data_IF_533430119791
#
_entry.id   IF_533430119791
#
_cell.length_a   1.000
_cell.length_b   1.000
_cell.length_c   1.000
_cell.angle_alpha   90.00
_cell.angle_beta   90.00
_cell.angle_gamma   90.00
#
_symmetry.space_group_name_H-M   'P 1'
#
loop_
_entity.id
_entity.type
_entity.pdbx_description
1 polymer ?
#
# COMPACT_ATOMS: atom_id res chain seq x y z
N UNK A 1 33.02 -6.47 19.87
CA UNK A 1 31.98 -5.56 19.13
C UNK A 1 32.64 -4.57 18.70
N UNK A 2 33.04 -4.23 17.33
CA UNK A 2 33.67 -3.71 16.26
C UNK A 2 34.08 -1.93 16.20
N UNK A 3 34.76 -1.83 16.25
CA UNK A 3 34.98 -0.31 15.71
C UNK A 3 33.90 0.56 15.19
N UNK A 4 33.25 0.19 14.44
CA UNK A 4 32.44 0.11 13.18
C UNK A 4 31.09 0.47 14.12
N UNK A 5 31.06 -0.33 14.79
CA UNK A 5 29.20 -0.52 15.53
C UNK A 5 29.28 0.50 16.76
N UNK A 6 30.22 0.95 17.45
CA UNK A 6 31.10 1.90 18.03
C UNK A 6 30.71 3.13 17.45
N UNK A 7 31.13 3.49 16.25
CA UNK A 7 30.99 4.55 15.54
C UNK A 7 29.58 5.13 14.84
N UNK A 8 28.56 3.86 14.60
CA UNK A 8 27.43 4.34 14.32
C UNK A 8 26.72 4.24 15.71
N UNK A 9 27.06 4.00 16.63
CA UNK A 9 25.76 4.11 17.85
C UNK A 9 26.14 5.79 18.02
N UNK A 10 27.24 6.01 18.32
CA UNK A 10 28.13 7.47 18.14
C UNK A 10 27.27 8.71 17.01
N UNK A 11 26.94 8.22 16.06
CA UNK A 11 26.61 9.09 14.87
C UNK A 11 24.78 9.11 15.64
N UNK A 12 24.35 8.29 16.02
CA UNK A 12 22.74 7.81 16.53
C UNK A 12 22.77 9.02 18.03
N UNK A 13 23.72 8.81 18.72
CA UNK A 13 23.63 9.35 19.93
C UNK A 13 23.88 11.07 19.94
N UNK A 14 24.74 11.38 18.80
CA UNK A 14 24.54 12.91 18.15
C UNK A 14 23.42 12.88 17.89
N UNK A 15 22.35 12.11 16.75
CA UNK A 15 21.15 12.93 16.53
C UNK A 15 20.36 13.04 17.59
N UNK A 16 20.28 12.42 18.98
CA UNK A 16 19.51 12.51 19.51
C UNK A 16 20.42 13.57 20.82
N UNK A 17 21.66 13.88 21.01
CA UNK A 17 21.44 14.99 21.42
C UNK A 17 21.24 16.42 20.74
N UNK A 18 21.27 16.48 19.53
CA UNK A 18 20.83 17.63 19.17
C UNK A 18 19.28 17.57 19.19
N UNK A 19 18.24 16.96 19.22
CA UNK A 19 17.01 16.74 19.84
C UNK A 19 16.94 17.46 21.05
N UNK A 20 17.99 17.13 21.95
CA UNK A 20 17.67 17.21 23.35
C UNK A 20 18.37 19.40 23.51
N UNK A 21 19.20 19.40 22.42
CA UNK A 21 19.88 20.92 22.46
C UNK A 21 18.11 22.02 21.85
N UNK A 22 18.00 21.57 20.52
CA UNK A 22 17.12 22.26 19.23
C UNK A 22 15.63 22.03 19.56
N UNK A 23 15.31 20.96 20.14
CA UNK A 23 13.82 20.61 20.45
C UNK A 23 13.25 21.20 21.98
N UNK A 24 11.69 21.71 22.12
CA UNK A 24 11.15 22.70 22.91
C UNK A 24 10.89 20.97 24.29
N UNK A 25 10.76 21.56 25.31
CA UNK A 25 10.88 20.30 26.88
C UNK A 25 9.32 19.54 26.26
N UNK A 26 8.55 19.63 25.74
CA UNK A 26 7.26 19.34 25.44
C UNK A 26 7.31 18.52 24.90
N UNK A 27 7.68 18.61 23.71
CA UNK A 27 7.55 17.43 22.15
C UNK A 27 8.75 16.18 22.64
N UNK A 28 9.87 16.79 23.27
CA UNK A 28 11.10 16.01 23.36
C UNK A 28 11.17 14.37 23.44
N UNK A 29 10.40 14.12 24.69
CA UNK A 29 10.29 13.13 24.62
C UNK A 29 9.60 12.53 24.17
N UNK A 30 8.77 12.53 23.45
CA UNK A 30 7.82 12.00 21.67
C UNK A 30 8.79 11.95 20.86
N UNK A 31 9.79 12.94 20.87
CA UNK A 31 10.98 12.97 19.59
C UNK A 31 12.05 12.38 19.46
N UNK A 32 12.40 11.76 20.49
CA UNK A 32 13.09 10.54 21.05
C UNK A 32 12.85 9.40 20.84
N UNK A 33 11.43 9.19 21.63
CA UNK A 33 10.56 8.04 21.17
C UNK A 33 10.58 7.38 19.69
N UNK A 34 10.00 8.29 18.72
CA UNK A 34 9.71 8.61 17.30
C UNK A 34 11.20 7.79 16.82
N UNK A 35 12.68 9.19 17.15
CA UNK A 35 13.72 8.69 16.48
C UNK A 35 14.27 7.56 16.66
N UNK A 36 13.89 7.12 18.24
CA UNK A 36 14.48 5.51 18.40
C UNK A 36 13.68 4.30 18.07
N UNK A 37 12.37 5.04 17.63
CA UNK A 37 11.34 3.72 16.52
C UNK A 37 11.61 3.68 14.47
N UNK A 38 12.30 4.85 14.16
CA UNK A 38 12.72 5.40 13.19
C UNK A 38 13.98 4.65 12.99
N UNK A 39 14.78 5.07 13.38
CA UNK A 39 16.15 4.62 13.53
C UNK A 39 16.63 3.09 13.94
N UNK A 40 15.10 2.13 14.24
CA UNK A 40 15.14 0.66 15.46
C UNK A 40 15.97 -0.46 14.20
N UNK A 41 16.01 -0.24 12.80
CA UNK A 41 15.86 -1.46 11.82
C UNK A 41 16.81 -1.04 11.23
N UNK A 42 17.33 0.25 11.14
CA UNK A 42 18.34 1.21 9.76
C UNK A 42 19.71 -0.09 10.01
N UNK A 43 19.94 -0.19 8.39
CA UNK A 43 21.50 -0.90 8.59
C UNK A 43 22.56 -0.04 9.02
N UNK A 44 23.90 -0.88 9.36
CA UNK A 44 25.49 -0.11 9.56
C UNK A 44 25.31 0.88 8.42
N UNK A 45 25.43 -0.22 6.84
CA UNK A 45 25.73 0.61 5.52
C UNK A 45 25.36 1.66 5.22
N UNK A 46 23.58 1.81 5.51
CA UNK A 46 22.90 2.99 5.30
C UNK A 46 23.19 4.25 6.09
N UNK A 47 23.98 3.94 7.58
CA UNK A 47 24.53 5.26 8.29
C UNK A 47 25.53 5.39 7.79
N UNK A 48 26.43 4.55 7.21
CA UNK A 48 27.55 4.76 6.60
C UNK A 48 27.82 6.47 5.84
N UNK A 49 28.82 6.83 6.04
CA UNK A 49 28.86 8.41 5.18
C UNK A 49 28.22 9.39 5.55
N UNK A 50 26.93 8.97 6.83
CA UNK A 50 26.22 9.80 6.95
C UNK A 50 26.24 10.94 8.28
N UNK A 51 25.57 11.73 8.70
CA UNK A 51 26.26 13.09 9.25
C UNK A 51 24.64 13.51 9.72
N UNK A 52 25.54 13.33 11.15
CA UNK A 52 24.01 13.99 12.51
C UNK A 52 23.04 14.56 12.51
N UNK A 53 23.60 15.74 11.34
CA UNK A 53 22.89 17.25 11.13
C UNK A 53 21.42 16.84 9.98
N UNK A 54 21.83 16.05 8.88
CA UNK A 54 20.81 15.99 8.09
C UNK A 54 19.89 14.35 8.79
N UNK A 55 20.29 13.56 9.43
CA UNK A 55 19.65 12.37 10.19
C UNK A 55 18.27 13.06 10.98
N UNK A 56 19.04 14.11 11.78
CA UNK A 56 17.71 15.02 12.86
C UNK A 56 17.47 15.64 12.28
N UNK A 57 17.48 16.29 10.57
CA UNK A 57 16.50 17.07 9.68
C UNK A 57 15.55 16.29 9.52
N UNK A 58 15.66 14.91 8.78
CA UNK A 58 14.94 13.86 8.55
C UNK A 58 13.80 13.25 9.79
N UNK A 59 14.54 13.08 10.68
CA UNK A 59 13.83 12.95 11.87
C UNK A 59 12.73 14.09 12.37
N UNK A 60 12.66 15.31 12.32
CA UNK A 60 12.25 16.26 12.47
C UNK A 60 11.04 16.42 11.19
N UNK A 61 11.41 16.46 10.27
CA UNK A 61 10.74 16.49 9.11
C UNK A 61 9.22 15.17 8.98
N UNK A 62 9.80 14.34 8.85
CA UNK A 62 8.44 13.07 9.77
C UNK A 62 7.77 13.29 10.79
N UNK A 63 8.77 13.87 12.15
CA UNK A 63 7.73 13.79 13.17
C UNK A 63 6.69 15.36 13.27
N UNK A 64 7.08 16.35 12.23
CA UNK A 64 6.45 17.67 12.25
C UNK A 64 4.87 16.82 11.93
N UNK A 65 4.78 16.20 10.56
CA UNK A 65 3.74 15.45 10.12
C UNK A 65 3.22 14.33 11.20
N UNK A 66 3.71 13.16 11.84
CA UNK A 66 3.73 12.32 12.07
C UNK A 66 2.91 12.62 13.65
N UNK A 67 3.67 13.65 14.38
CA UNK A 67 2.39 13.90 15.15
C UNK A 67 1.04 14.38 15.17
N UNK A 68 0.61 14.76 14.66
CA UNK A 68 -0.93 15.17 13.83
C UNK A 68 -1.52 14.48 12.77
N UNK A 69 -1.06 13.31 12.02
CA UNK A 69 -1.38 12.27 11.19
C UNK A 69 -2.55 12.19 11.22
N UNK A 70 -3.32 12.04 10.31
CA UNK A 70 -4.86 11.50 10.17
C UNK A 70 -4.67 10.15 9.24
N UNK A 71 -5.08 9.04 9.89
CA UNK A 71 -5.00 7.97 9.34
C UNK A 71 -6.08 7.87 8.08
N UNK A 72 -7.25 8.80 8.21
CA UNK A 72 -7.67 8.36 6.81
C UNK A 72 -7.76 8.21 5.24
N UNK A 73 -6.41 9.32 5.24
CA UNK A 73 -5.34 8.87 4.00
C UNK A 73 -4.07 9.14 3.90
N UNK A 74 -3.73 8.29 3.48
CA UNK A 74 -2.17 7.96 3.45
C UNK A 74 -1.02 9.61 3.26
N UNK A 75 -0.53 9.95 3.89
CA UNK A 75 0.48 11.00 3.66
C UNK A 75 1.58 10.70 3.05
N UNK A 76 2.04 11.39 1.60
CA UNK A 76 3.08 10.80 0.69
C UNK A 76 4.03 12.56 0.64
N UNK A 77 4.98 12.58 0.34
CA UNK A 77 5.39 13.28 0.12
C UNK A 77 7.34 13.24 -0.53
N UNK A 78 7.07 14.09 -1.72
CA UNK A 78 8.03 13.87 -2.51
C UNK A 78 8.99 15.01 -2.67
N UNK A 79 10.08 15.36 -2.13
CA UNK A 79 10.65 16.87 -2.37
C UNK A 79 12.64 16.07 -2.37
N UNK A 80 13.02 17.80 -3.08
CA UNK A 80 14.17 17.41 -2.51
C UNK A 80 14.58 18.44 -1.55
N UNK A 81 15.71 17.99 -0.50
CA UNK A 81 15.35 18.19 0.96
C UNK A 81 16.70 19.90 0.51
N UNK A 82 16.71 20.83 0.70
CA UNK A 82 17.05 22.22 0.65
C UNK A 82 17.29 22.79 2.34
N UNK A 83 18.80 23.41 2.51
CA UNK A 83 19.09 23.83 3.96
C UNK A 83 18.18 24.98 4.11
N UNK A 84 17.90 26.31 3.27
CA UNK A 84 17.00 27.17 3.47
C UNK A 84 15.73 27.22 3.60
N UNK A 85 15.24 25.80 2.94
CA UNK A 85 13.90 25.65 3.13
C UNK A 85 13.30 24.87 4.39
N UNK A 86 14.05 23.57 4.00
CA UNK A 86 13.75 22.42 4.93
C UNK A 86 14.93 21.88 6.72
N UNK A 87 15.75 23.17 6.62
CA UNK A 87 17.44 23.01 7.51
C UNK A 87 18.02 21.88 7.40
N UNK A 88 17.90 20.92 6.25
CA UNK A 88 18.61 19.72 6.37
C UNK A 88 18.67 19.98 4.51
N UNK A 89 20.05 19.21 4.20
CA UNK A 89 19.99 18.72 2.81
C UNK A 89 20.49 17.62 2.37
N UNK A 90 20.02 16.13 0.91
CA UNK A 90 20.55 15.44 0.73
C UNK A 90 20.94 15.61 -0.87
N UNK A 91 21.68 14.77 -0.98
CA UNK A 91 22.26 14.48 -2.49
C UNK A 91 20.98 13.99 -3.11
N UNK A 92 20.23 12.94 -2.43
CA UNK A 92 18.68 12.49 -3.29
C UNK A 92 17.53 13.36 -3.26
N UNK A 93 16.39 12.45 -4.12
CA UNK A 93 15.44 13.10 -3.68
C UNK A 93 14.79 11.74 -2.48
N UNK A 94 14.09 12.52 -1.45
CA UNK A 94 13.45 12.33 -0.44
C UNK A 94 11.91 11.85 -1.03
N UNK A 95 11.15 10.62 -0.44
CA UNK A 95 10.13 9.93 0.06
C UNK A 95 9.49 10.13 0.89
N UNK A 96 9.29 10.65 1.92
CA UNK A 96 8.19 10.69 2.54
C UNK A 96 6.60 9.74 3.06
N UNK A 97 6.60 8.73 3.85
CA UNK A 97 5.16 8.23 3.89
C UNK A 97 4.76 7.84 5.41
N UNK A 98 3.54 8.17 5.46
CA UNK A 98 2.60 7.92 6.87
C UNK A 98 1.61 7.25 6.67
N UNK A 99 1.24 6.16 6.90
CA UNK A 99 0.25 5.12 6.51
C UNK A 99 -0.03 4.06 7.49
N UNK A 100 -1.78 3.62 7.64
CA UNK A 100 -1.97 3.04 8.74
C UNK A 100 -1.00 1.56 8.07
N UNK A 101 -0.44 0.59 8.99
CA UNK A 101 0.01 -0.46 8.77
C UNK A 101 -0.99 -1.17 8.42
N UNK A 102 -0.80 -1.94 6.95
CA UNK A 102 -1.60 -2.61 6.35
C UNK A 102 -0.32 -3.83 5.75
N UNK A 103 -0.85 -4.67 4.89
CA UNK A 103 0.48 -6.21 4.22
C UNK A 103 0.32 -5.30 3.05
N UNK A 104 1.56 -5.59 2.17
CA UNK A 104 1.83 -5.52 0.88
C UNK A 104 2.21 -4.02 0.73
N UNK A 105 2.58 -3.27 1.78
CA UNK A 105 3.24 -1.83 1.22
C UNK A 105 4.91 -1.80 0.77
N UNK A 106 5.54 -2.33 1.71
CA UNK A 106 7.00 -1.94 1.13
C UNK A 106 7.42 -2.50 -0.91
N UNK A 107 6.49 -4.10 -0.96
CA UNK A 107 6.59 -4.82 -1.62
C UNK A 107 6.17 -3.93 -3.31
N UNK A 108 4.80 -2.73 -2.74
CA UNK A 108 4.05 -2.40 -3.51
C UNK A 108 4.51 -1.08 -3.84
N UNK A 109 5.11 -0.17 -3.01
CA UNK A 109 6.50 1.17 -2.98
C UNK A 109 7.51 1.02 -3.74
N UNK A 110 7.89 -0.22 -3.22
CA UNK A 110 9.83 -0.49 -4.21
C UNK A 110 9.22 -0.74 -5.89
N UNK A 111 8.04 -1.45 -6.14
CA UNK A 111 6.98 -1.87 -7.62
C UNK A 111 7.09 -0.45 -8.35
N UNK A 112 7.11 0.13 -8.03
CA UNK A 112 6.35 1.62 -7.69
C UNK A 112 7.39 2.15 -8.31
N UNK A 113 8.73 2.05 -7.80
CA UNK A 113 9.88 2.91 -7.90
C UNK A 113 10.43 2.21 -8.95
N UNK A 114 10.58 1.04 -9.57
CA UNK A 114 11.24 0.10 -10.41
C UNK A 114 10.19 0.45 -11.67
N UNK A 115 8.55 0.61 -11.77
CA UNK A 115 8.22 0.55 -12.94
C UNK A 115 8.20 2.28 -13.15
N UNK A 116 8.77 3.19 -12.45
CA UNK A 116 9.18 4.57 -13.10
C UNK A 116 10.77 4.27 -13.33
N UNK A 117 11.58 3.47 -13.05
CA UNK A 117 13.20 3.61 -13.41
C UNK A 117 13.68 4.02 -12.38
N UNK A 118 13.07 4.04 -11.28
CA UNK A 118 14.27 4.67 -10.18
C UNK A 118 14.64 3.78 -9.37
N UNK A 119 15.69 4.39 -8.30
CA UNK A 119 16.56 3.35 -7.62
C UNK A 119 16.01 3.62 -6.24
N UNK A 120 15.75 2.71 -5.45
CA UNK A 120 15.98 3.40 -4.07
C UNK A 120 17.20 2.76 -3.26
N UNK A 121 18.10 3.78 -2.76
CA UNK A 121 19.13 4.16 -1.59
C UNK A 121 19.08 3.54 -0.93
N UNK A 122 17.87 3.63 -0.03
CA UNK A 122 17.71 3.18 1.52
C UNK A 122 16.19 3.76 1.72
N UNK A 123 15.74 2.39 2.28
CA UNK A 123 14.43 2.28 2.13
C UNK A 123 14.34 2.12 4.08
N UNK A 124 13.91 2.79 5.41
CA UNK A 124 13.53 3.03 6.18
C UNK A 124 11.91 2.35 6.26
N UNK A 125 11.30 1.50 6.88
CA UNK A 125 10.24 1.43 7.19
C UNK A 125 9.88 1.02 8.76
N UNK A 126 8.68 1.82 9.20
CA UNK A 126 9.02 1.58 11.05
C UNK A 126 7.91 1.49 11.33
N UNK A 127 7.09 0.67 11.01
CA UNK A 127 5.50 0.27 12.00
C UNK A 127 5.77 0.60 13.51
N UNK A 128 4.87 1.49 14.31
CA UNK A 128 4.46 2.12 15.07
C UNK A 128 3.41 2.03 15.48
N UNK A 129 3.35 1.36 17.33
CA UNK A 129 2.06 1.73 18.32
C UNK A 129 1.56 2.54 18.71
N UNK A 130 0.45 3.37 18.18
CA UNK A 130 0.30 4.82 18.89
C UNK A 130 -1.10 4.89 19.46
N UNK A 131 -0.99 6.04 20.02
CA UNK A 131 -2.22 6.52 21.08
C UNK A 131 -2.64 7.82 20.58
N UNK A 132 -3.61 8.28 19.96
CA UNK A 132 -4.35 9.13 19.39
C UNK A 132 -5.18 9.87 20.01
N UNK A 133 -5.50 11.18 20.26
CA UNK A 133 -6.66 11.90 20.72
C UNK A 133 -7.44 11.96 19.78
N UNK A 134 -8.69 12.46 19.93
CA UNK A 134 -9.87 12.93 19.06
C UNK A 134 -9.81 13.86 17.84
N UNK A 135 -8.73 14.64 18.04
CA UNK A 135 -8.14 15.63 17.26
C UNK A 135 -7.01 15.04 16.00
N UNK A 136 -6.71 13.54 16.50
CA UNK A 136 -5.41 13.00 15.48
C UNK A 136 -4.22 13.11 16.30
N UNK A 137 -4.19 14.06 17.55
CA UNK A 137 -3.17 14.50 17.90
C UNK A 137 -2.06 13.30 18.71
N UNK A 138 -0.71 13.00 18.85
CA UNK A 138 -0.01 11.43 19.31
C UNK A 138 0.14 12.00 20.62
N UNK A 139 -0.80 11.07 21.60
CA UNK A 139 -0.91 11.21 23.13
C UNK A 139 0.50 10.58 23.55
N UNK A 140 0.72 8.92 22.71
CA UNK A 140 1.98 8.26 23.43
C UNK A 140 1.89 7.05 22.25
N UNK A 141 3.21 6.51 22.30
CA UNK A 141 3.51 4.93 22.05
C UNK A 141 3.38 3.72 23.01
N UNK A 142 2.52 3.18 22.19
CA UNK A 142 2.26 1.95 23.14
C UNK A 142 2.84 0.67 22.74
N UNK A 143 2.82 0.02 23.57
CA UNK A 143 3.73 -1.83 23.29
C UNK A 143 3.04 -2.46 22.96
N UNK A 144 3.22 -3.35 21.72
CA UNK A 144 2.30 -4.40 21.26
C UNK A 144 1.57 -5.69 22.15
N UNK A 145 1.90 -5.13 23.56
CA UNK A 145 0.88 -6.31 24.46
C UNK A 145 -0.71 -5.62 24.60
N UNK A 146 -0.79 -4.30 24.29
CA UNK A 146 -1.96 -4.20 24.43
C UNK A 146 -3.23 -4.44 23.67
N UNK A 147 -4.66 -4.21 24.01
CA UNK A 147 -5.55 -5.11 22.96
C UNK A 147 -5.90 -4.20 22.13
N UNK A 148 -5.29 -4.49 20.72
CA UNK A 148 -5.58 -3.70 19.22
C UNK A 148 -4.85 -2.65 19.04
N UNK A 149 -3.48 -2.30 19.31
CA UNK A 149 -3.52 -0.48 19.03
C UNK A 149 -3.66 -0.01 17.98
N UNK A 150 -3.70 0.97 17.32
CA UNK A 150 -3.50 1.70 16.28
C UNK A 150 -2.33 1.90 15.76
N UNK A 151 -2.16 0.88 14.99
CA UNK A 151 -0.69 0.78 13.76
C UNK A 151 -0.40 1.68 12.88
N UNK A 152 0.43 2.18 12.89
CA UNK A 152 0.54 3.25 11.93
C UNK A 152 2.44 3.27 11.29
N UNK A 153 2.81 3.40 10.15
CA UNK A 153 4.14 2.83 9.53
C UNK A 153 4.53 4.25 8.48
N UNK A 154 5.93 4.80 9.44
CA UNK A 154 6.58 5.61 8.58
C UNK A 154 7.47 5.08 7.48
N UNK A 155 7.23 5.51 6.69
CA UNK A 155 8.10 5.06 5.52
C UNK A 155 9.24 6.49 5.28
N UNK A 156 10.63 6.61 4.76
CA UNK A 156 11.57 6.69 4.70
C UNK A 156 12.34 6.09 3.23
N UNK A 157 12.55 7.01 2.58
CA UNK A 157 13.16 6.64 1.52
C UNK A 157 14.23 7.38 0.62
N UNK A 158 15.29 6.76 0.19
CA UNK A 158 16.17 7.81 -0.42
C UNK A 158 15.84 7.47 -2.13
N UNK A 159 15.80 8.06 -3.09
CA UNK A 159 15.79 7.76 -4.44
C UNK A 159 16.68 8.23 -4.95
N UNK A 160 17.31 7.90 -6.38
CA UNK A 160 17.73 8.76 -7.27
C UNK A 160 16.97 10.16 -7.49
N UNK A 161 18.06 11.11 -7.73
CA UNK A 161 17.04 12.33 -7.28
C UNK A 161 16.51 13.15 -8.87
N UNK A 162 15.16 13.58 -8.48
CA UNK A 162 14.72 13.79 -9.61
C UNK A 162 14.56 15.10 -9.56
N UNK A 163 15.30 15.92 -10.70
CA UNK A 163 15.42 17.17 -11.25
C UNK A 163 14.60 18.20 -11.73
N UNK A 164 13.13 17.46 -12.21
CA UNK A 164 12.31 17.93 -12.54
C UNK A 164 11.21 18.55 -11.73
N UNK A 165 10.32 19.05 -11.56
CA UNK A 165 9.12 19.09 -10.96
C UNK A 165 8.26 18.14 -11.54
N UNK A 166 8.51 17.78 -12.48
CA UNK A 166 7.05 16.63 -13.41
C UNK A 166 7.53 15.63 -13.12
N UNK A 167 8.83 15.20 -12.54
CA UNK A 167 9.30 13.98 -12.34
C UNK A 167 9.10 13.49 -10.92
N UNK A 168 9.14 14.60 -9.82
CA UNK A 168 8.54 14.81 -8.87
C UNK A 168 7.25 14.37 -8.76
N UNK A 169 6.30 15.48 -8.99
CA UNK A 169 4.84 15.16 -9.20
C UNK A 169 4.11 13.52 -9.85
N UNK A 170 5.07 13.23 -10.81
CA UNK A 170 4.97 12.02 -11.06
C UNK A 170 4.63 10.61 -10.23
N UNK A 171 5.96 11.11 -9.51
CA UNK A 171 6.28 9.71 -8.48
C UNK A 171 5.22 10.63 -7.51
N UNK A 172 5.21 11.05 -6.63
CA UNK A 172 4.40 11.33 -5.94
C UNK A 172 2.75 11.12 -5.92
N UNK A 173 2.36 11.24 -7.50
CA UNK A 173 1.04 10.29 -7.79
C UNK A 173 1.03 9.24 -7.86
N UNK A 174 1.94 8.11 -8.45
CA UNK A 174 2.06 7.00 -8.49
C UNK A 174 2.13 5.82 -7.24
N UNK A 175 2.88 6.99 -6.23
CA UNK A 175 2.98 6.33 -4.88
C UNK A 175 1.43 6.34 -3.68
N UNK A 176 0.63 7.92 -4.50
CA UNK A 176 -0.31 7.62 -4.09
C UNK A 176 -1.72 6.85 -4.43
N UNK A 177 -1.50 6.80 -5.33
CA UNK A 177 -2.20 5.47 -6.08
C UNK A 177 -2.42 4.76 -5.83
N UNK A 178 -0.30 3.48 -5.69
CA UNK A 178 -0.55 2.46 -5.09
C UNK A 178 -0.74 2.59 -3.91
N UNK A 179 -0.68 3.15 -2.56
CA UNK A 179 -0.95 2.95 -1.10
C UNK A 179 -2.66 2.92 -1.22
N UNK A 180 -3.91 4.06 -2.09
CA UNK A 180 -4.70 3.88 -2.46
C UNK A 180 -5.33 2.50 -2.67
N UNK A 181 -4.44 1.86 -3.55
CA UNK A 181 -4.90 0.36 -4.58
C UNK A 181 -4.74 -0.77 -3.27
N UNK A 182 -3.61 -0.52 -2.29
CA UNK A 182 -3.22 -1.14 -1.25
C UNK A 182 -4.31 -1.57 -0.25
N UNK A 183 -4.96 -0.32 -0.04
CA UNK A 183 -5.62 0.21 1.23
C UNK A 183 -7.15 -0.68 0.82
N UNK A 184 -7.54 -0.24 -0.64
CA UNK A 184 -8.47 -0.86 -1.22
C UNK A 184 -8.50 -2.49 -1.23
N UNK A 185 -7.58 -2.84 -1.49
CA UNK A 185 -7.57 -4.25 -1.93
C UNK A 185 -7.36 -5.30 -0.46
N UNK A 186 -6.93 -5.06 0.33
CA UNK A 186 -6.98 -4.97 2.14
C UNK A 186 -8.26 -5.05 2.64
N UNK A 187 -8.97 -3.33 2.65
CA UNK A 187 -9.96 -3.20 3.06
C UNK A 187 -10.89 -3.78 3.14
N UNK A 188 -11.00 -4.46 1.96
CA UNK A 188 -12.40 -5.52 1.52
C UNK A 188 -11.96 -7.13 1.33
N UNK A 189 -10.64 -7.23 1.85
CA UNK A 189 -10.16 -8.61 1.91
C UNK A 189 -11.60 -9.70 2.50
N UNK A 190 -11.62 -9.53 3.88
CA UNK A 190 -12.78 -10.48 3.94
C UNK A 190 -14.31 -10.44 3.38
N UNK A 191 -14.62 -9.42 3.18
CA UNK A 191 -16.13 -9.16 2.25
C UNK A 191 -15.55 -9.85 0.90
N UNK A 192 -14.51 -10.07 0.14
CA UNK A 192 -14.26 -10.58 -1.01
C UNK A 192 -14.23 -12.16 -0.34
N UNK A 193 -13.67 -12.68 0.55
CA UNK A 193 -13.81 -14.05 0.54
C UNK A 193 -14.47 -14.78 1.14
N UNK A 194 -15.84 -13.42 1.76
CA UNK A 194 -17.66 -14.00 2.04
C UNK A 194 -18.13 -14.36 0.80
N UNK A 195 -17.89 -13.68 -0.13
CA UNK A 195 -18.68 -13.57 -1.57
C UNK A 195 -18.35 -14.40 -1.92
N UNK A 196 -16.71 -14.89 -2.29
CA UNK A 196 -16.62 -16.10 -2.88
C UNK A 196 -16.95 -17.43 -1.99
N UNK A 197 -17.27 -16.92 -1.03
CA UNK A 197 -17.76 -18.36 -0.03
C UNK A 197 -18.91 -18.35 -0.71
N UNK A 198 -19.73 -17.58 -0.64
CA UNK A 198 -21.26 -17.18 -1.54
C UNK A 198 -21.66 -17.98 -2.62
N UNK A 199 -20.48 -17.78 -3.72
CA UNK A 199 -20.86 -17.66 -5.28
C UNK A 199 -20.28 -19.30 -5.01
N UNK A 200 -19.62 -19.78 -4.25
CA UNK A 200 -19.13 -21.39 -3.97
C UNK A 200 -20.49 -21.90 -4.07
N UNK A 201 -21.47 -21.71 -2.50
CA UNK A 201 -22.44 -22.20 -2.04
C UNK A 201 -23.52 -22.11 -3.42
N UNK A 202 -23.42 -21.19 -3.63
CA UNK A 202 -24.59 -20.93 -4.86
C UNK A 202 -24.76 -21.58 -6.38
N UNK A 203 -23.18 -22.28 -7.33
CA UNK A 203 -22.66 -23.07 -7.73
C UNK A 203 -23.32 -24.37 -7.19
N UNK A 204 -23.01 -24.84 -5.99
CA UNK A 204 -22.68 -26.11 -5.41
C UNK A 204 -23.86 -26.54 -5.49
N UNK A 205 -25.18 -25.45 -5.58
CA UNK A 205 -26.61 -26.22 -5.60
C UNK A 205 -27.48 -25.62 -6.61
N UNK A 206 -26.60 -25.18 -7.92
CA UNK A 206 -27.64 -24.50 -8.83
C UNK A 206 -27.45 -25.86 -10.08
N UNK A 207 -28.62 -26.08 -10.94
CA UNK A 207 -28.50 -26.74 -12.08
C UNK A 207 -28.49 -25.86 -13.60
N UNK A 208 -26.49 -25.66 -13.17
CA UNK A 208 -26.32 -25.31 -14.37
C UNK A 208 -26.16 -26.26 -15.74
N UNK A 209 -26.67 -25.77 -16.93
CA UNK A 209 -26.14 -26.78 -18.18
C UNK A 209 -24.67 -26.72 -18.61
N UNK A 210 -24.08 -27.88 -17.51
CA UNK A 210 -22.92 -28.78 -17.53
C UNK A 210 -22.94 -29.83 -17.32
N UNK A 211 -21.52 -30.63 -17.41
CA UNK A 211 -21.48 -31.98 -17.27
C UNK A 211 -21.06 -31.56 -15.69
N UNK A 212 -21.80 -32.60 -14.56
CA UNK A 212 -21.34 -32.94 -13.05
C UNK A 212 -19.78 -32.82 -12.55
N UNK A 213 -19.25 -33.95 -14.15
CA UNK A 213 -17.57 -32.93 -13.29
C UNK A 213 -17.28 -31.97 -13.62
N UNK A 214 -17.63 -31.31 -14.71
CA UNK A 214 -17.00 -30.13 -14.87
C UNK A 214 -17.18 -29.37 -13.81
N UNK A 215 -18.55 -29.43 -13.01
CA UNK A 215 -18.80 -28.69 -12.24
C UNK A 215 -18.02 -28.84 -10.77
N UNK A 216 -17.92 -30.07 -10.67
CA UNK A 216 -17.04 -30.81 -9.73
C UNK A 216 -15.46 -29.95 -9.94
N UNK A 217 -15.05 -29.97 -10.62
CA UNK A 217 -13.89 -29.28 -10.89
C UNK A 217 -13.95 -27.63 -10.23
N UNK A 218 -14.79 -27.16 -10.53
CA UNK A 218 -15.03 -25.51 -10.61
C UNK A 218 -15.07 -25.79 -9.35
N UNK A 219 -16.02 -26.15 -9.00
CA UNK A 219 -16.03 -26.10 -6.78
C UNK A 219 -14.77 -26.34 -6.35
N UNK A 220 -14.02 -27.23 -6.72
CA UNK A 220 -12.86 -27.83 -6.08
C UNK A 220 -11.73 -26.79 -6.32
N UNK A 221 -11.92 -26.05 -8.06
CA UNK A 221 -11.00 -24.80 -7.83
C UNK A 221 -11.68 -23.62 -7.12
N UNK A 222 -12.54 -22.92 -6.91
CA UNK A 222 -13.11 -22.17 -6.36
C UNK A 222 -13.31 -22.75 -4.67
N UNK A 223 -13.02 -23.56 -4.38
CA UNK A 223 -12.56 -23.73 -2.69
C UNK A 223 -11.20 -23.68 -2.43
N UNK A 224 -10.22 -23.58 -3.13
CA UNK A 224 -8.81 -23.55 -3.16
C UNK A 224 -8.46 -22.05 -2.94
N UNK A 225 -9.20 -21.63 -3.76
CA UNK A 225 -8.81 -19.94 -3.51
C UNK A 225 -9.25 -19.34 -2.68
N UNK A 226 -10.41 -19.94 -1.88
CA UNK A 226 -10.95 -19.74 -0.53
C UNK A 226 -9.90 -19.69 0.75
N UNK A 227 -9.19 -20.80 0.43
CA UNK A 227 -8.44 -21.53 1.12
C UNK A 227 -7.44 -20.53 1.09
N UNK A 228 -6.76 -19.35 1.06
CA UNK A 228 -6.28 -18.61 1.27
C UNK A 228 -4.31 -18.69 0.01
N UNK A 229 -5.01 -19.71 -1.24
CA UNK A 229 -3.90 -19.84 -1.91
C UNK A 229 -4.23 -18.86 -3.18
N UNK A 230 -4.96 -17.62 -3.12
CA UNK A 230 -5.08 -16.73 -4.10
C UNK A 230 -5.36 -15.74 -3.23
N UNK A 231 -4.42 -14.51 -3.65
CA UNK A 231 -4.77 -12.58 -3.26
C UNK A 231 -5.93 -12.22 -3.91
N UNK A 232 -7.25 -12.13 -3.57
CA UNK A 232 -8.46 -11.16 -3.97
C UNK A 232 -8.08 -9.54 -4.00
N UNK A 233 -7.84 -9.18 -5.30
CA UNK A 233 -7.55 -7.68 -5.32
C UNK A 233 -8.93 -6.74 -5.44
N UNK A 234 -10.09 -7.41 -6.37
CA UNK A 234 -11.02 -6.87 -6.10
C UNK A 234 -12.35 -7.95 -6.55
N UNK A 235 -13.68 -6.84 -6.44
CA UNK A 235 -14.63 -7.95 -7.08
C UNK A 235 -15.86 -6.98 -7.33
N UNK A 236 -16.50 -7.40 -8.87
CA UNK A 236 -17.88 -6.45 -9.29
C UNK A 236 -18.73 -7.78 -10.21
N UNK A 237 -20.05 -7.95 -9.53
CA UNK A 237 -20.85 -8.50 -9.95
C UNK A 237 -21.30 -7.71 -11.69
N UNK A 238 -21.81 -8.64 -12.44
CA UNK A 238 -22.43 -8.17 -13.21
C UNK A 238 -24.00 -9.05 -14.03
N UNK A 239 -24.69 -8.04 -14.29
CA UNK A 239 -25.79 -8.89 -14.84
C UNK A 239 -26.03 -9.35 -16.23
N UNK A 240 -26.03 -10.00 -16.83
CA UNK A 240 -26.41 -10.53 -18.46
C UNK A 240 -27.42 -10.44 -19.03
N UNK A 241 -28.20 -9.11 -20.06
CA UNK A 241 -29.21 -9.47 -20.10
C UNK A 241 -29.08 -9.36 -21.78
N UNK A 242 -30.16 -10.45 -22.29
CA UNK A 242 -30.67 -10.74 -23.42
C UNK A 242 -31.19 -8.91 -24.27
N UNK A 243 -30.46 -8.70 -25.21
CA UNK A 243 -31.07 -7.47 -26.01
C UNK A 243 -31.31 -8.28 -27.90
N UNK A 244 -31.93 -7.37 -27.97
CA UNK A 244 -32.07 -7.74 -30.08
C UNK A 244 -30.67 -7.98 -30.71
N UNK A 245 -30.62 -9.09 -30.88
CA UNK A 245 -29.39 -9.59 -31.27
C UNK A 245 -28.31 -9.26 -31.05
N UNK A 246 -27.89 -9.34 -29.34
CA UNK A 246 -27.11 -9.21 -28.69
C UNK A 246 -27.15 -9.76 -27.07
N UNK A 247 -26.00 -9.63 -26.32
CA UNK A 247 -25.97 -9.49 -24.97
C UNK A 247 -25.55 -8.42 -24.50
N UNK A 248 -26.01 -8.04 -23.51
CA UNK A 248 -24.93 -6.78 -22.65
C UNK A 248 -24.73 -7.71 -20.90
N UNK A 249 -23.79 -6.85 -20.75
CA UNK A 249 -23.26 -7.26 -19.47
C UNK A 249 -23.38 -5.72 -18.91
N UNK A 250 -24.04 -5.68 -17.68
CA UNK A 250 -24.77 -4.35 -16.82
C UNK A 250 -23.93 -4.42 -15.49
N UNK A 251 -22.99 -3.59 -14.71
CA UNK A 251 -21.86 -3.78 -13.97
C UNK A 251 -23.26 -3.33 -13.03
N UNK A 252 -23.00 -4.48 -11.94
CA UNK A 252 -23.77 -3.82 -10.16
C UNK A 252 -22.55 -3.03 -9.28
N UNK A 253 -22.68 -1.88 -9.76
CA UNK A 253 -21.49 -0.72 -9.02
C UNK A 253 -21.36 -1.09 -7.53
N UNK A 254 -22.41 -1.00 -6.66
CA UNK A 254 -22.52 -1.39 -5.58
C UNK A 254 -22.44 -2.69 -4.78
N UNK A 255 -22.15 -3.88 -6.00
CA UNK A 255 -21.17 -4.86 -5.50
C UNK A 255 -19.78 -4.94 -5.41
N UNK A 256 -19.12 -3.67 -5.91
CA UNK A 256 -17.89 -3.49 -6.25
C UNK A 256 -17.07 -3.08 -4.86
N UNK A 257 -16.02 -4.32 -5.08
CA UNK A 257 -14.77 -4.28 -3.52
C UNK A 257 -13.95 -4.52 -4.01
N UNK A 258 -12.52 -4.29 -3.60
CA UNK A 258 -11.38 -3.80 -3.37
C UNK A 258 -11.44 -2.75 -4.75
N UNK A 259 -10.35 -2.98 -5.62
CA UNK A 259 -9.65 -2.56 -6.40
C UNK A 259 -10.95 -1.92 -7.50
N UNK A 260 -11.67 -2.96 -7.48
CA UNK A 260 -13.03 -2.27 -8.26
C UNK A 260 -13.82 -1.23 -8.36
N UNK A 261 -13.59 -0.77 -6.76
CA UNK A 261 -14.46 0.47 -6.25
C UNK A 261 -13.95 1.74 -7.12
N UNK A 262 -12.22 1.96 -7.72
CA UNK A 262 -11.97 2.67 -8.20
C UNK A 262 -11.76 2.46 -9.63
N UNK A 263 -13.09 2.00 -10.14
CA UNK A 263 -13.21 1.57 -11.49
C UNK A 263 -14.75 1.34 -11.76
N UNK A 264 -15.59 2.22 -11.46
CA UNK A 264 -16.86 2.35 -11.12
C UNK A 264 -17.25 2.85 -12.58
N UNK A 265 -18.40 2.21 -13.28
CA UNK A 265 -18.81 2.65 -14.54
C UNK A 265 -20.37 2.34 -14.79
N UNK A 266 -21.23 3.14 -15.37
CA UNK A 266 -22.59 2.92 -15.39
C UNK A 266 -22.94 1.94 -16.79
N UNK A 267 -21.78 2.34 -17.74
CA UNK A 267 -21.55 1.80 -19.15
C UNK A 267 -21.39 0.39 -19.28
N UNK A 268 -23.01 0.07 -19.74
CA UNK A 268 -22.80 -1.77 -20.26
C UNK A 268 -22.13 -2.51 -21.48
N UNK A 269 -21.58 -3.60 -21.34
CA UNK A 269 -20.53 -3.83 -22.26
C UNK A 269 -21.76 -5.07 -23.01
N UNK A 270 -21.35 -4.47 -24.52
CA UNK A 270 -22.26 -5.33 -25.15
C UNK A 270 -21.20 -6.74 -25.83
N UNK A 271 -21.93 -8.11 -25.76
CA UNK A 271 -21.04 -8.72 -26.24
C UNK A 271 -20.36 -8.91 -27.65
N UNK A 272 -21.21 -8.33 -28.64
CA UNK A 272 -21.00 -7.90 -30.20
C UNK A 272 -20.16 -6.94 -29.68
N UNK A 273 -19.16 -6.15 -28.90
CA UNK A 273 -17.56 -5.49 -29.24
C UNK A 273 -16.69 -6.34 -28.78
N UNK A 274 -17.00 -7.60 -28.30
CA UNK A 274 -15.70 -8.07 -27.88
C UNK A 274 -15.26 -9.20 -29.21
N UNK A 275 -13.96 -9.19 -29.24
CA UNK A 275 -13.36 -10.06 -29.93
C UNK A 275 -14.04 -11.35 -30.33
N UNK A 276 -13.95 -12.26 -31.28
CA UNK A 276 -14.81 -12.89 -31.48
C UNK A 276 -14.32 -13.95 -30.88
N UNK A 277 -13.30 -14.36 -30.63
CA UNK A 277 -12.85 -15.52 -29.65
C UNK A 277 -12.86 -15.65 -27.91
N UNK A 278 -13.02 -14.52 -27.66
CA UNK A 278 -13.67 -13.71 -26.23
C UNK A 278 -15.31 -13.90 -26.19
N UNK A 279 -15.56 -13.91 -27.49
CA UNK A 279 -17.55 -14.06 -27.35
C UNK A 279 -17.59 -15.64 -27.46
N UNK A 280 -17.16 -16.13 -28.18
CA UNK A 280 -17.07 -17.63 -28.03
C UNK A 280 -16.96 -18.33 -26.47
N UNK A 281 -15.98 -17.60 -26.01
CA UNK A 281 -15.75 -18.13 -24.34
C UNK A 281 -16.79 -17.84 -23.94
N UNK A 282 -17.32 -16.69 -24.10
CA UNK A 282 -18.57 -15.86 -23.11
C UNK A 282 -19.66 -16.46 -23.03
N UNK A 283 -20.04 -17.06 -24.38
CA UNK A 283 -21.13 -17.80 -24.60
C UNK A 283 -20.94 -19.71 -24.47
N UNK A 284 -19.91 -20.28 -24.19
CA UNK A 284 -19.62 -21.36 -23.77
C UNK A 284 -19.96 -21.76 -22.61
N UNK A 285 -20.06 -23.25 -22.34
CA UNK A 285 -20.46 -24.06 -20.96
C UNK A 285 -19.56 -24.07 -19.73
N UNK A 286 -18.46 -23.13 -20.29
CA UNK A 286 -17.55 -22.91 -18.50
C UNK A 286 -17.49 -22.57 -17.78
N UNK A 287 -17.80 -22.35 -16.75
CA UNK A 287 -18.14 -21.90 -15.75
C UNK A 287 -17.37 -21.12 -15.06
N UNK A 288 -15.81 -20.99 -15.29
CA UNK A 288 -14.93 -20.57 -14.69
C UNK A 288 -13.72 -20.16 -16.21
N UNK A 289 -14.04 -18.62 -16.25
CA UNK A 289 -12.66 -17.84 -17.39
C UNK A 289 -11.64 -16.93 -16.44
N UNK A 290 -10.47 -17.87 -16.80
CA UNK A 290 -9.57 -17.21 -16.21
C UNK A 290 -8.58 -16.21 -17.45
N UNK A 291 -8.76 -15.20 -17.41
CA UNK A 291 -8.32 -14.35 -17.89
C UNK A 291 -6.89 -12.93 -17.79
N UNK A 292 -5.83 -12.78 -18.42
CA UNK A 292 -4.79 -12.06 -18.07
C UNK A 292 -5.69 -10.63 -18.52
N UNK A 293 -5.88 -9.59 -17.65
CA UNK A 293 -5.82 -8.38 -17.96
C UNK A 293 -4.56 -7.34 -18.21
N UNK A 294 -4.84 -6.63 -19.30
CA UNK A 294 -4.02 -5.82 -19.74
C UNK A 294 -2.94 -4.59 -18.74
N UNK A 295 -3.79 -4.23 -18.13
CA UNK A 295 -3.49 -3.28 -16.68
C UNK A 295 -2.11 -3.64 -15.96
N UNK A 296 -1.00 -3.31 -15.78
CA UNK A 296 -0.12 -3.90 -14.19
C UNK A 296 -0.97 -3.78 -13.21
N UNK A 297 -0.99 -4.17 -12.42
CA UNK A 297 -1.36 -4.10 -10.50
C UNK A 297 -0.34 -3.16 -9.98
N UNK A 298 -1.16 -2.60 -9.03
CA UNK A 298 0.14 -1.76 -8.14
C UNK A 298 0.27 -2.29 -6.76
N UNK A 299 -0.80 -3.03 -6.44
CA UNK A 299 -0.57 -3.79 -5.42
C UNK A 299 0.11 -5.20 -5.65
N UNK A 300 1.57 -5.18 -5.20
CA UNK A 300 2.21 -6.49 -4.97
C UNK A 300 2.55 -7.51 -3.93
N UNK A 301 2.93 -8.77 -4.23
CA UNK A 301 2.98 -9.65 -3.01
C UNK A 301 3.97 -10.35 -3.81
N UNK A 302 4.95 -10.62 -2.98
CA UNK A 302 6.56 -11.42 -3.91
C UNK A 302 6.39 -12.88 -3.26
#
# INVERSE_FOLDING_TARGET
MTANSQRYSVLLENVFSLIDKKVDAKSRNHIHTFGRHFFKNISLDDLEHRNDSDLYGATLSLWNIFANYDAKQPYVRVFNPEIEKHGWKSSHTIVELIIRDIPFLVDSIRMSLNRLGITAHMLIHSPMNVERDKRHRLVNFVDSSETSPLRETVVFIEVDRQTSKADVDRLTKELHSTLDEVSLAVADWQPMLAKLSDITATVAKASLPIDEASKDISLRFLQWMNNHNFTLMGYRYYSVNAIEGDHQWVPDNDSSLGLMKNSISDKPRLLSKLPATAREEALSERLLILTKTNSRSRVHRP
#
